data_IF_487135109113
#
_entry.id   IF_487135109113
#
_cell.length_a   1.000
_cell.length_b   1.000
_cell.length_c   1.000
_cell.angle_alpha   90.00
_cell.angle_beta   90.00
_cell.angle_gamma   90.00
#
_symmetry.space_group_name_H-M   'P 1'
#
loop_
_entity.id
_entity.type
_entity.pdbx_description
1 polymer ?
#
# COMPACT_ATOMS: atom_id res chain seq x y z
N UNK A 1 9.39 -18.69 16.00
CA UNK A 1 8.26 -19.04 15.14
C UNK A 1 8.21 -18.58 13.64
N UNK A 2 7.13 -19.45 12.87
CA UNK A 2 7.26 -19.03 11.71
C UNK A 2 7.05 -17.58 10.84
N UNK A 3 7.64 -17.08 10.15
CA UNK A 3 7.40 -15.53 9.42
C UNK A 3 7.82 -16.23 8.07
N UNK A 4 6.87 -15.69 6.92
CA UNK A 4 6.69 -15.76 5.88
C UNK A 4 6.92 -14.30 5.29
N UNK A 5 7.93 -13.81 4.51
CA UNK A 5 7.96 -12.20 3.80
C UNK A 5 8.29 -12.61 2.47
N UNK A 6 7.70 -11.17 1.84
CA UNK A 6 8.25 -11.52 0.43
C UNK A 6 8.34 -9.14 -0.02
N UNK A 7 9.41 -9.59 -0.43
CA UNK A 7 9.85 -8.26 -0.88
C UNK A 7 8.81 -7.76 -1.93
N UNK A 8 7.75 -8.26 -2.70
CA UNK A 8 6.72 -7.76 -3.25
C UNK A 8 5.79 -6.79 -3.15
N UNK A 9 5.90 -6.90 -1.73
CA UNK A 9 4.89 -5.80 -1.12
C UNK A 9 5.33 -4.23 -1.43
N UNK A 10 6.82 -4.27 -1.88
CA UNK A 10 6.90 -2.74 -1.61
C UNK A 10 6.89 -2.47 -3.20
N UNK A 11 6.12 -3.05 -3.89
CA UNK A 11 5.39 -2.43 -5.52
C UNK A 11 4.45 -2.00 -5.13
N UNK A 12 3.37 -2.40 -4.10
CA UNK A 12 2.48 -0.90 -3.69
C UNK A 12 2.85 -0.16 -2.59
N UNK A 13 3.48 1.01 -3.42
CA UNK A 13 3.82 2.06 -2.53
C UNK A 13 3.16 3.54 -2.72
N UNK A 14 1.53 3.35 -2.81
CA UNK A 14 0.52 4.94 -2.91
C UNK A 14 1.35 5.93 -2.11
N UNK A 15 1.43 7.32 -2.87
CA UNK A 15 2.04 8.26 -2.69
C UNK A 15 0.97 8.85 -1.83
N UNK A 16 -0.52 8.77 -1.82
CA UNK A 16 -1.73 9.37 -0.97
C UNK A 16 -2.57 9.03 -1.05
N UNK A 17 -3.32 9.17 -0.06
CA UNK A 17 -5.03 8.71 0.47
C UNK A 17 -5.96 9.40 0.57
N UNK A 18 -7.07 9.39 0.71
CA UNK A 18 -8.04 10.18 1.47
C UNK A 18 -8.11 10.09 2.87
N UNK A 19 -7.94 10.65 3.46
CA UNK A 19 -8.36 11.03 5.10
C UNK A 19 -8.94 11.95 5.55
N UNK A 20 -10.16 11.71 6.00
CA UNK A 20 -11.37 12.49 6.51
C UNK A 20 -11.54 13.41 5.68
N UNK A 21 -11.70 13.40 4.32
CA UNK A 21 -12.24 13.99 2.91
C UNK A 21 -10.65 14.98 2.25
N UNK A 22 -9.53 14.19 2.87
CA UNK A 22 -8.40 15.55 2.72
C UNK A 22 -7.30 14.24 2.09
N UNK A 23 -6.82 14.59 1.27
CA UNK A 23 -5.55 13.80 0.50
C UNK A 23 -4.17 14.06 1.31
N UNK A 24 -3.65 13.02 1.88
CA UNK A 24 -2.88 12.92 3.04
C UNK A 24 -1.49 12.35 2.45
N UNK A 25 -0.56 11.90 3.15
CA UNK A 25 0.98 10.76 2.37
C UNK A 25 0.15 9.48 3.18
N UNK A 26 0.06 8.15 2.79
CA UNK A 26 -0.34 6.90 2.90
C UNK A 26 0.24 6.47 4.06
N UNK A 27 -0.54 6.26 4.91
CA UNK A 27 0.06 5.55 6.61
C UNK A 27 0.33 4.76 6.09
N UNK A 28 0.15 3.65 5.13
CA UNK A 28 0.76 2.24 4.85
C UNK A 28 1.39 2.61 4.09
N UNK A 29 2.71 2.55 4.10
CA UNK A 29 3.82 2.87 3.67
C UNK A 29 4.51 1.46 3.94
N UNK A 30 5.34 1.12 2.54
CA UNK A 30 6.63 -0.29 2.78
C UNK A 30 7.35 -0.40 3.89
N UNK A 31 7.60 0.95 4.75
CA UNK A 31 8.81 0.99 5.85
C UNK A 31 8.02 0.20 7.27
N UNK A 32 6.69 0.67 7.23
CA UNK A 32 6.57 -0.55 8.34
C UNK A 32 6.77 -2.07 8.15
N UNK A 33 6.47 -2.56 7.29
CA UNK A 33 6.77 -4.08 7.17
C UNK A 33 8.28 -4.17 7.02
N UNK A 34 9.48 -3.14 6.61
CA UNK A 34 10.20 -3.07 6.99
C UNK A 34 10.92 -2.85 8.56
N UNK A 35 10.43 -2.40 9.47
CA UNK A 35 10.61 -2.15 11.04
C UNK A 35 9.87 -4.01 11.12
N UNK A 36 8.79 -4.00 10.92
CA UNK A 36 8.51 -5.84 11.26
C UNK A 36 9.88 -6.59 10.79
N UNK A 37 9.87 -6.56 9.91
CA UNK A 37 11.28 -7.69 9.45
C UNK A 37 12.43 -7.24 10.40
N UNK A 38 12.86 -6.02 10.52
CA UNK A 38 13.86 -5.78 11.48
C UNK A 38 13.65 -6.36 12.63
N UNK A 39 12.91 -5.81 13.38
CA UNK A 39 12.12 -6.53 14.65
C UNK A 39 12.31 -8.37 14.71
N UNK A 40 11.75 -8.97 13.69
CA UNK A 40 11.89 -10.23 13.92
C UNK A 40 13.46 -10.52 13.53
N UNK A 41 14.31 -9.87 13.13
CA UNK A 41 15.63 -10.54 12.71
C UNK A 41 16.31 -9.97 14.09
N UNK A 42 16.33 -9.22 14.68
CA UNK A 42 16.92 -8.69 16.05
C UNK A 42 16.81 -9.86 16.69
N UNK A 43 15.35 -10.54 17.02
CA UNK A 43 14.70 -11.54 17.80
C UNK A 43 15.21 -13.13 17.70
N UNK A 44 16.04 -12.80 16.26
CA UNK A 44 16.71 -13.95 16.12
C UNK A 44 15.77 -14.96 15.37
N UNK A 45 14.66 -14.15 14.51
CA UNK A 45 13.85 -15.25 13.74
C UNK A 45 14.04 -15.30 12.38
N UNK A 46 13.81 -16.37 11.83
CA UNK A 46 14.62 -16.73 10.27
C UNK A 46 12.68 -16.51 9.06
N UNK A 47 13.36 -15.33 8.43
CA UNK A 47 11.83 -15.36 7.50
C UNK A 47 12.27 -16.22 6.12
N UNK A 48 11.35 -16.57 5.65
CA UNK A 48 11.37 -17.24 4.58
C UNK A 48 10.36 -16.69 3.12
N UNK A 49 11.03 -16.93 2.16
CA UNK A 49 10.12 -16.44 1.11
C UNK A 49 8.89 -17.29 1.14
N UNK A 50 7.60 -16.36 0.32
CA UNK A 50 6.15 -17.75 -0.10
C UNK A 50 7.15 -18.61 -1.03
N UNK A 51 6.19 -19.77 -1.11
CA UNK A 51 6.52 -20.46 -2.52
C UNK A 51 5.11 -21.37 -2.47
N UNK A 52 4.01 -20.22 -2.15
CA UNK A 52 2.41 -20.87 -2.75
C UNK A 52 1.84 -20.27 -3.54
N UNK A 53 1.34 -20.47 -4.60
CA UNK A 53 0.22 -19.63 -5.31
C UNK A 53 -1.09 -19.51 -4.81
N UNK A 54 -1.52 -18.55 -4.11
CA UNK A 54 -2.73 -17.91 -3.19
C UNK A 54 -4.13 -18.08 -4.26
N UNK A 55 -3.61 -17.46 -5.68
CA UNK A 55 -5.13 -17.69 -6.38
C UNK A 55 -6.11 -18.84 -6.47
N UNK A 56 -5.57 -19.81 -6.65
CA UNK A 56 -6.63 -20.81 -6.05
C UNK A 56 -7.79 -20.69 -4.95
N UNK A 57 -7.21 -20.32 -3.65
CA UNK A 57 -7.39 -20.24 -2.46
C UNK A 57 -8.20 -18.36 -2.38
N UNK A 58 -7.89 -17.66 -3.35
CA UNK A 58 -8.43 -16.28 -3.31
C UNK A 58 -9.82 -15.99 -3.89
N UNK A 59 -10.08 -17.83 -5.00
CA UNK A 59 -11.09 -17.70 -5.50
C UNK A 59 -12.36 -18.17 -4.81
N UNK A 60 -11.88 -19.10 -3.56
CA UNK A 60 -12.75 -19.45 -2.80
C UNK A 60 -13.35 -18.76 -2.03
N UNK A 61 -12.92 -17.25 -1.26
CA UNK A 61 -13.81 -15.98 -0.65
C UNK A 61 -13.89 -15.01 -1.06
N UNK A 62 -13.35 -14.90 -2.32
CA UNK A 62 -13.59 -14.09 -3.29
C UNK A 62 -14.59 -13.85 -4.95
N UNK A 63 -15.19 -13.51 -5.08
CA UNK A 63 -16.02 -13.39 -5.94
C UNK A 63 -15.20 -13.03 -7.38
N UNK A 64 -15.39 -14.18 -8.34
CA UNK A 64 -14.61 -13.66 -9.22
C UNK A 64 -14.73 -12.61 -10.08
N UNK A 65 -15.65 -11.59 -10.05
CA UNK A 65 -15.71 -10.60 -10.63
C UNK A 65 -14.90 -9.71 -9.97
N UNK A 66 -14.70 -9.63 -8.39
CA UNK A 66 -14.14 -8.72 -7.71
C UNK A 66 -12.47 -8.46 -7.98
N UNK A 67 -12.00 -10.14 -7.91
CA UNK A 67 -10.97 -10.61 -8.47
C UNK A 67 -10.36 -9.68 -9.71
N UNK A 68 -10.69 -9.89 -10.73
CA UNK A 68 -10.93 -9.29 -12.10
C UNK A 68 -10.88 -8.25 -12.15
N UNK A 69 -11.61 -7.52 -11.21
CA UNK A 69 -11.37 -5.94 -10.87
C UNK A 69 -10.37 -5.67 -10.38
N UNK A 70 -10.00 -5.93 -9.22
CA UNK A 70 -8.68 -5.74 -8.54
C UNK A 70 -7.54 -6.30 -9.78
N UNK A 71 -7.00 -6.88 -10.26
CA UNK A 71 -6.43 -7.22 -11.73
C UNK A 71 -6.12 -6.33 -12.71
N UNK A 72 -7.58 -5.47 -12.74
CA UNK A 72 -7.56 -4.82 -14.17
C UNK A 72 -7.80 -3.30 -13.57
N UNK A 73 -7.73 -3.01 -12.53
CA UNK A 73 -8.36 -1.57 -12.19
C UNK A 73 -7.47 -0.47 -12.69
N UNK A 74 -6.27 -0.39 -12.80
CA UNK A 74 -5.20 0.26 -12.29
C UNK A 74 -4.99 0.66 -14.16
N UNK A 75 -5.01 -0.62 -15.00
CA UNK A 75 -4.91 -0.62 -16.54
C UNK A 75 -6.14 0.40 -17.01
N UNK A 76 -7.12 -0.34 -16.36
CA UNK A 76 -8.56 0.38 -17.05
C UNK A 76 -8.75 1.80 -16.84
N UNK A 77 -8.15 1.99 -15.69
CA UNK A 77 -8.36 3.56 -15.09
C UNK A 77 -7.25 4.78 -15.94
N UNK A 78 -6.18 4.08 -16.39
CA UNK A 78 -5.42 4.63 -17.03
C UNK A 78 -6.45 4.25 -18.68
N UNK A 79 -6.80 3.99 -19.14
CA UNK A 79 -7.24 3.81 -20.47
C UNK A 79 -8.34 4.80 -20.45
N UNK A 80 -9.21 5.19 -19.32
CA UNK A 80 -10.03 5.99 -19.23
C UNK A 80 -9.62 7.47 -19.60
N UNK A 81 -8.13 7.56 -19.03
CA UNK A 81 -6.97 9.12 -19.19
C UNK A 81 -7.02 9.22 -20.40
N UNK A 82 -6.71 8.41 -21.17
CA UNK A 82 -6.75 8.41 -22.65
C UNK A 82 -7.47 8.55 -23.93
N UNK A 83 -8.85 8.54 -22.95
CA UNK A 83 -10.41 9.09 -24.02
C UNK A 83 -10.09 10.81 -23.55
N UNK A 84 -10.26 11.55 -24.82
CA UNK A 84 -10.55 12.73 -24.68
C UNK A 84 -11.67 13.47 -23.95
N UNK A 85 -12.75 12.72 -23.45
CA UNK A 85 -13.97 12.97 -23.15
C UNK A 85 -13.96 13.26 -21.78
N UNK A 86 -12.82 13.16 -20.60
CA UNK A 86 -12.64 13.23 -18.74
C UNK A 86 -12.12 14.20 -18.72
N UNK A 87 -12.09 14.83 -19.71
CA UNK A 87 -10.63 16.07 -18.84
C UNK A 87 -11.58 17.08 -17.66
N UNK A 88 -12.17 16.96 -16.82
CA UNK A 88 -12.90 17.70 -16.17
C UNK A 88 -11.43 17.10 -14.90
N UNK A 89 -11.60 18.66 -13.83
CA UNK A 89 -10.74 18.75 -13.26
C UNK A 89 -10.50 18.14 -11.82
N UNK A 90 -10.97 16.49 -11.94
CA UNK A 90 -10.75 15.75 -11.38
C UNK A 90 -9.84 14.25 -11.25
N UNK A 91 -9.37 14.31 -12.71
CA UNK A 91 -9.36 13.10 -13.77
C UNK A 91 -7.76 13.36 -14.04
N UNK A 92 -7.33 14.29 -14.06
CA UNK A 92 -5.75 14.76 -14.15
C UNK A 92 -4.85 13.49 -13.50
N UNK A 93 -3.67 12.95 -14.64
CA UNK A 93 -2.60 11.76 -13.92
C UNK A 93 -2.33 12.77 -12.38
N UNK A 94 -2.01 12.08 -11.79
CA UNK A 94 -1.17 12.98 -10.55
C UNK A 94 -0.02 13.83 -10.97
N UNK A 95 0.32 15.55 -10.96
CA UNK A 95 1.54 15.69 -11.72
C UNK A 95 2.96 15.53 -11.10
N UNK A 96 3.64 15.44 -12.01
CA UNK A 96 5.06 15.32 -11.25
C UNK A 96 5.48 15.55 -9.86
N UNK A 97 5.84 14.70 -8.90
CA UNK A 97 5.56 14.93 -7.41
C UNK A 97 6.81 16.07 -7.17
N UNK A 98 6.18 17.63 -7.08
CA UNK A 98 6.91 18.32 -6.58
C UNK A 98 7.44 18.06 -5.21
N UNK A 99 8.45 18.18 -5.09
CA UNK A 99 8.87 17.80 -3.48
C UNK A 99 8.85 18.95 -2.53
N UNK A 100 7.04 18.89 -1.76
CA UNK A 100 7.05 19.52 -0.73
C UNK A 100 8.00 19.82 -0.15
N UNK A 101 8.22 20.81 0.54
CA UNK A 101 9.25 21.16 1.53
C UNK A 101 8.81 20.45 2.70
N UNK A 102 9.78 19.76 3.65
CA UNK A 102 10.11 18.79 4.45
C UNK A 102 9.03 19.40 5.51
N UNK A 103 7.57 18.66 5.75
CA UNK A 103 6.74 19.48 6.70
C UNK A 103 7.41 18.85 8.11
N UNK A 104 7.47 19.54 9.08
CA UNK A 104 7.52 19.37 10.43
C UNK A 104 7.20 17.95 10.75
N UNK A 105 7.84 16.79 11.20
CA UNK A 105 7.12 15.62 11.54
C UNK A 105 6.22 15.54 11.98
N UNK A 106 4.57 15.28 11.71
CA UNK A 106 3.26 15.09 12.38
C UNK A 106 3.55 14.42 13.63
N UNK A 107 3.52 14.83 14.38
CA UNK A 107 3.38 13.71 15.54
C UNK A 107 2.66 12.76 15.90
N UNK A 108 3.40 11.90 15.92
CA UNK A 108 2.53 10.20 15.62
C UNK A 108 0.94 10.57 16.07
N UNK A 109 0.01 9.92 15.47
CA UNK A 109 -1.45 9.78 16.50
C UNK A 109 -1.07 8.87 17.13
N UNK A 110 -0.45 8.50 17.60
CA UNK A 110 -0.12 7.22 18.53
C UNK A 110 0.74 7.67 19.48
N UNK A 111 0.90 7.25 20.93
CA UNK A 111 1.84 7.84 22.01
C UNK A 111 2.83 6.65 21.50
N UNK A 112 4.80 6.88 21.62
CA UNK A 112 5.05 6.46 21.23
C UNK A 112 5.79 4.95 22.44
N UNK A 113 4.50 4.59 23.16
CA UNK A 113 5.27 3.69 24.31
C UNK A 113 3.19 2.99 24.38
N UNK A 114 3.28 1.96 23.83
CA UNK A 114 2.34 1.08 24.32
C UNK A 114 1.89 0.97 25.77
N UNK A 115 1.43 1.23 26.93
CA UNK A 115 1.58 0.73 28.34
C UNK A 115 1.61 -0.73 28.29
N UNK A 116 2.14 -1.49 28.30
CA UNK A 116 2.50 -2.83 28.78
C UNK A 116 1.75 -2.57 30.10
N UNK A 117 0.24 -3.71 30.14
CA UNK A 117 0.16 -4.18 31.61
C UNK A 117 0.46 -5.58 31.59
#
# INVERSE_FOLDING_TARGET
>A
MIAIFSPAHALHAPAFEIFRGQRVRCFETPARADLVQHRLAERGHTLTAPHTDSRAVLAQVHTPRYLRFLEHAWQDWLALNAAPALAGDHGAPPEPVVPLEPQEPLEPPYPSVWPVR
#
